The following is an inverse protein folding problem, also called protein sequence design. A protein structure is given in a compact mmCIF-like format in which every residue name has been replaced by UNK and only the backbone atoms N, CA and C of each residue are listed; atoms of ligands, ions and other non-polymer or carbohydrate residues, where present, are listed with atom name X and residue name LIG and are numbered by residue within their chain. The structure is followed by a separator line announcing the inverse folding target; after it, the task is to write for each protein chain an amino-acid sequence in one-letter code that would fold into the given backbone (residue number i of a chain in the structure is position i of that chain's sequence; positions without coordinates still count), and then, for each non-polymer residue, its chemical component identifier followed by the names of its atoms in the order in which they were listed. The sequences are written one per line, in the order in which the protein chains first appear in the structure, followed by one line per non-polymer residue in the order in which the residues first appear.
data_IF_983673062498
#
_entry.id   IF_983673062498
#
_cell.length_a   1.000
_cell.length_b   1.000
_cell.length_c   1.000
_cell.angle_alpha   90.00
_cell.angle_beta   90.00
_cell.angle_gamma   90.00
#
_symmetry.space_group_name_H-M   'P 1'
#
loop_
_entity.id
_entity.type
_entity.pdbx_description
1 polymer ?
#
# COMPACT_ATOMS: atom_id res chain seq x y z
N UNK A 1 -28.10 -3.63 7.96
CA UNK A 1 -27.08 -4.10 6.97
C UNK A 1 -26.87 -5.42 7.46
N UNK A 2 -26.54 -6.13 5.75
CA UNK A 2 -25.96 -7.82 6.84
C UNK A 2 -24.40 -7.04 6.91
N UNK A 3 -23.99 -7.55 8.06
CA UNK A 3 -22.64 -8.10 8.72
C UNK A 3 -21.84 -7.73 7.18
N UNK A 4 -20.76 -6.76 6.86
CA UNK A 4 -19.70 -7.36 6.27
C UNK A 4 -18.19 -7.61 6.81
N UNK A 5 -18.37 -7.35 7.84
CA UNK A 5 -17.36 -7.81 9.03
C UNK A 5 -17.15 -9.15 9.52
N UNK A 6 -16.06 -9.73 9.41
CA UNK A 6 -16.14 -11.44 10.00
C UNK A 6 -16.50 -11.19 11.67
N UNK A 7 -16.99 -12.41 11.99
CA UNK A 7 -16.39 -12.89 13.68
C UNK A 7 -14.91 -13.70 13.91
N UNK A 8 -14.29 -13.13 14.02
CA UNK A 8 -12.56 -13.82 14.44
C UNK A 8 -13.05 -14.76 14.63
N UNK A 9 -12.50 -15.91 13.07
CA UNK A 9 -12.34 -17.11 12.67
C UNK A 9 -10.83 -17.27 12.96
N UNK A 10 -11.10 -18.78 14.16
CA UNK A 10 -9.42 -18.69 14.55
C UNK A 10 -8.84 -19.93 13.38
N UNK A 11 -9.24 -19.75 12.96
CA UNK A 11 -8.71 -20.87 11.19
C UNK A 11 -7.17 -20.22 10.82
N UNK A 12 -6.97 -18.76 10.86
CA UNK A 12 -5.40 -18.29 10.51
C UNK A 12 -4.39 -18.81 11.50
N UNK A 13 -4.14 -20.18 10.72
CA UNK A 13 -3.04 -21.08 11.90
C UNK A 13 -2.20 -20.00 12.10
N UNK A 14 -1.95 -20.12 13.25
CA UNK A 14 -0.85 -19.68 14.21
C UNK A 14 0.23 -20.76 13.51
N UNK A 15 1.77 -20.46 13.74
CA UNK A 15 2.97 -21.15 13.61
C UNK A 15 3.72 -20.37 14.98
N UNK A 16 3.48 -21.59 16.12
CA UNK A 16 3.78 -21.70 17.50
C UNK A 16 5.07 -21.50 17.39
N UNK A 17 5.77 -20.36 18.54
CA UNK A 17 6.58 -19.81 19.34
C UNK A 17 6.93 -18.58 19.82
N UNK A 18 6.56 -18.05 20.78
CA UNK A 18 7.56 -17.00 21.60
C UNK A 18 6.69 -15.59 21.98
N UNK A 19 6.21 -15.42 23.10
CA UNK A 19 5.95 -14.35 23.29
C UNK A 19 6.62 -13.12 23.46
N UNK A 20 5.90 -11.89 22.60
CA UNK A 20 6.29 -10.71 22.77
C UNK A 20 4.90 -9.90 23.14
N UNK A 21 5.07 -9.18 23.69
CA UNK A 21 3.56 -8.42 24.11
C UNK A 21 3.05 -7.39 23.20
N UNK A 22 2.22 -8.06 22.28
CA UNK A 22 1.07 -7.77 21.57
C UNK A 22 0.46 -5.83 22.51
N UNK A 23 0.52 -5.30 21.78
CA UNK A 23 -0.35 -3.69 21.92
C UNK A 23 -1.88 -4.64 21.16
N UNK A 24 -2.46 -6.06 21.60
CA UNK A 24 -3.59 -6.25 20.65
C UNK A 24 -4.72 -4.93 20.91
N UNK A 25 -4.92 -4.21 19.70
CA UNK A 25 -6.35 -4.39 19.75
C UNK A 25 -7.14 -5.23 19.74
N UNK A 26 -7.69 -6.01 20.59
CA UNK A 26 -8.48 -6.95 21.00
C UNK A 26 -10.14 -6.32 21.08
N UNK A 27 -10.26 -5.53 20.05
CA UNK A 27 -11.75 -5.42 20.09
C UNK A 27 -12.76 -6.64 19.57
N UNK A 28 -13.15 -7.06 20.61
CA UNK A 28 -14.09 -8.35 20.74
C UNK A 28 -15.16 -7.83 19.83
N UNK A 29 -15.93 -8.42 18.76
CA UNK A 29 -16.94 -8.10 17.76
C UNK A 29 -18.21 -7.94 18.55
N UNK A 30 -18.63 -8.22 19.48
CA UNK A 30 -19.44 -7.47 20.73
C UNK A 30 -19.48 -6.43 21.13
N UNK A 31 -18.49 -5.54 20.85
CA UNK A 31 -18.17 -4.56 21.27
C UNK A 31 -18.18 -3.36 20.15
N UNK A 32 -17.83 -3.60 18.66
CA UNK A 32 -18.14 -3.26 17.80
C UNK A 32 -19.66 -2.92 17.54
N UNK A 33 -20.42 -4.03 17.89
CA UNK A 33 -21.92 -3.19 18.40
C UNK A 33 -22.36 -2.04 19.27
N UNK A 34 -21.37 -1.85 20.31
CA UNK A 34 -21.46 -1.12 21.37
C UNK A 34 -20.93 0.14 21.34
N UNK A 35 -20.25 0.48 19.90
CA UNK A 35 -19.65 1.63 19.97
C UNK A 35 -18.54 2.50 20.38
N UNK A 36 -17.88 1.41 20.71
CA UNK A 36 -16.19 1.86 20.48
C UNK A 36 -15.57 2.39 19.77
N UNK A 37 -15.48 3.41 18.87
CA UNK A 37 -15.05 4.15 17.93
C UNK A 37 -13.61 4.84 18.30
N UNK A 38 -12.32 4.50 18.18
CA UNK A 38 -11.39 5.60 18.24
C UNK A 38 -11.52 6.77 16.75
N UNK A 39 -12.57 7.64 17.37
CA UNK A 39 -12.91 8.50 16.11
C UNK A 39 -13.14 7.82 14.46
N UNK A 40 -14.41 6.83 14.83
CA UNK A 40 -14.98 6.04 13.59
C UNK A 40 -13.93 5.57 13.10
N UNK A 41 -12.34 4.86 13.61
CA UNK A 41 -11.83 3.66 12.91
C UNK A 41 -12.19 2.35 13.95
N UNK A 42 -12.76 1.34 12.82
CA UNK A 42 -12.44 0.27 13.29
C UNK A 42 -11.01 -0.59 13.53
N UNK A 43 -10.90 -1.34 14.26
CA UNK A 43 -9.43 -2.52 14.68
C UNK A 43 -9.56 -3.23 14.22
N UNK A 44 -8.34 -3.65 13.43
CA UNK A 44 -8.35 -5.18 13.08
C UNK A 44 -7.03 -5.50 13.91
N UNK A 45 -6.78 -7.25 13.22
CA UNK A 45 -5.52 -7.67 13.53
C UNK A 45 -4.33 -7.29 12.91
N UNK A 46 -3.07 -7.33 13.07
CA UNK A 46 -1.00 -6.90 12.55
C UNK A 46 -1.04 -8.06 12.82
N UNK A 47 -0.81 -8.74 11.63
CA UNK A 47 -0.11 -10.23 12.05
C UNK A 47 0.73 -10.51 11.71
N UNK A 48 2.16 -9.57 12.20
CA UNK A 48 3.30 -9.89 12.04
C UNK A 48 4.58 -8.61 12.67
N UNK A 49 5.33 -8.61 12.99
CA UNK A 49 6.45 -8.27 13.11
C UNK A 49 7.24 -6.66 12.33
N UNK A 50 7.00 -7.05 11.00
CA UNK A 50 7.42 -6.35 10.19
C UNK A 50 6.17 -5.31 9.81
N UNK A 51 4.90 -6.15 9.83
CA UNK A 51 3.32 -4.82 9.66
C UNK A 51 3.72 -4.11 10.82
N UNK A 52 3.99 -4.36 11.95
CA UNK A 52 4.54 -3.43 13.15
C UNK A 52 5.38 -1.77 12.94
N UNK A 53 6.87 -2.45 12.58
CA UNK A 53 7.47 -1.59 11.97
C UNK A 53 7.08 -0.56 10.95
N UNK A 54 6.23 -1.17 10.28
CA UNK A 54 5.51 0.00 8.75
C UNK A 54 4.31 0.24 9.43
N UNK A 55 3.67 -0.22 10.50
CA UNK A 55 2.64 0.51 10.81
C UNK A 55 3.04 1.97 11.45
N UNK A 56 4.19 2.14 12.68
CA UNK A 56 4.91 3.05 13.40
C UNK A 56 5.24 4.03 12.45
N UNK A 57 6.14 3.70 11.45
CA UNK A 57 6.78 4.73 10.65
C UNK A 57 5.51 5.18 9.37
N UNK A 58 4.72 5.00 8.99
CA UNK A 58 3.83 5.00 7.94
C UNK A 58 2.82 6.08 9.02
N UNK A 59 2.70 5.92 10.20
CA UNK A 59 1.86 6.78 11.33
C UNK A 59 2.73 8.04 11.97
N UNK A 60 3.55 8.14 12.00
CA UNK A 60 5.10 8.94 12.59
C UNK A 60 5.02 9.97 11.05
N UNK A 61 4.81 9.25 9.70
CA UNK A 61 4.78 10.07 8.45
C UNK A 61 3.52 11.19 8.18
N UNK A 62 2.74 10.35 8.93
CA UNK A 62 1.13 10.96 8.31
C UNK A 62 1.25 12.65 8.00
N UNK A 63 1.25 13.23 9.48
CA UNK A 63 1.56 14.83 9.40
C UNK A 63 2.17 15.37 8.35
N UNK A 64 3.33 15.03 7.50
CA UNK A 64 4.13 15.24 6.66
C UNK A 64 3.99 14.66 5.09
N UNK A 65 3.12 13.57 5.10
CA UNK A 65 2.88 12.60 4.07
C UNK A 65 2.30 13.33 2.48
N UNK A 66 1.42 15.19 3.04
CA UNK A 66 1.06 15.62 1.91
C UNK A 66 1.70 16.38 1.26
N UNK A 67 3.19 17.01 2.04
CA UNK A 67 4.23 17.93 1.07
C UNK A 67 5.10 16.38 0.40
N UNK A 68 5.09 15.46 0.56
CA UNK A 68 6.09 14.95 -0.12
C UNK A 68 5.24 13.84 -0.85
N UNK A 69 4.12 13.92 -1.38
CA UNK A 69 3.15 12.43 -1.87
C UNK A 69 3.02 12.74 -3.46
N UNK A 70 4.53 13.22 -4.00
CA UNK A 70 4.00 13.74 -5.63
C UNK A 70 3.78 12.49 -6.09
N UNK A 71 4.63 11.17 -6.33
CA UNK A 71 4.48 10.24 -6.64
C UNK A 71 3.29 9.39 -6.69
N UNK A 72 2.95 9.34 -5.50
CA UNK A 72 1.39 9.09 -4.89
C UNK A 72 0.06 9.61 -5.73
N UNK A 73 0.34 10.39 -6.02
CA UNK A 73 -0.63 11.51 -6.53
C UNK A 73 -0.47 11.41 -7.91
N UNK A 74 0.79 11.06 -8.77
CA UNK A 74 1.03 10.79 -10.66
C UNK A 74 0.61 9.14 -10.26
N UNK A 75 1.09 8.59 -9.35
CA UNK A 75 0.40 6.86 -9.75
C UNK A 75 -1.18 6.95 -9.12
N UNK A 76 -1.98 7.60 -8.73
CA UNK A 76 -2.79 7.68 -8.23
C UNK A 76 -3.91 7.98 -9.82
N UNK A 77 -3.65 9.07 -10.21
CA UNK A 77 -3.85 9.82 -11.55
C UNK A 77 -3.88 9.12 -12.66
N UNK A 78 -3.19 8.09 -13.02
CA UNK A 78 -2.88 7.03 -13.98
C UNK A 78 -3.82 5.70 -13.62
N UNK A 79 -3.68 5.60 -12.30
CA UNK A 79 -4.51 4.55 -12.11
C UNK A 79 -5.98 4.39 -12.37
N UNK A 80 -6.49 5.80 -11.60
CA UNK A 80 -7.82 6.20 -11.85
C UNK A 80 -8.46 6.62 -13.11
N UNK A 81 -7.91 6.78 -14.15
CA UNK A 81 -8.17 6.65 -15.62
C UNK A 81 -9.08 6.06 -16.30
N UNK A 82 -9.38 4.57 -15.58
CA UNK A 82 -10.25 3.47 -15.99
C UNK A 82 -10.64 3.10 -15.08
N UNK A 83 -10.56 3.59 -14.00
CA UNK A 83 -11.33 3.33 -12.71
C UNK A 83 -12.94 4.00 -12.70
N UNK A 84 -13.75 2.89 -12.10
CA UNK A 84 -15.20 3.23 -11.92
C UNK A 84 -15.37 2.72 -10.64
N UNK A 85 -16.44 3.06 -9.82
CA UNK A 85 -16.54 2.94 -8.66
C UNK A 85 -18.30 2.29 -8.48
N UNK A 86 -18.55 1.66 -8.03
CA UNK A 86 -20.35 1.38 -7.28
C UNK A 86 -20.18 0.55 -6.54
N UNK A 87 -21.19 1.37 -5.45
CA UNK A 87 -21.67 -0.15 -4.25
C UNK A 87 -20.43 0.02 -3.18
N UNK A 88 -19.37 -1.22 -2.78
CA UNK A 88 -18.35 -1.05 -1.45
C UNK A 88 -17.26 -0.79 -2.49
N UNK A 89 -16.55 -0.19 -1.84
CA UNK A 89 -15.29 0.01 -2.75
C UNK A 89 -14.34 -0.06 -1.38
N UNK A 90 -13.41 -1.01 -1.42
CA UNK A 90 -12.20 -1.21 -0.39
C UNK A 90 -10.95 -0.44 -1.15
N UNK A 91 -10.39 0.96 -0.19
CA UNK A 91 -9.01 1.20 -0.43
C UNK A 91 -8.35 0.46 0.39
N UNK A 92 -7.41 -0.10 -0.23
CA UNK A 92 -5.87 -0.92 0.64
C UNK A 92 -4.93 -0.10 0.33
N UNK A 93 -4.24 0.30 1.62
CA UNK A 93 -3.44 1.06 2.13
C UNK A 93 -3.40 2.41 1.49
N UNK A 94 -4.74 2.83 2.02
CA UNK A 94 -5.60 4.13 1.94
C UNK A 94 -5.15 5.52 2.35
N UNK A 95 -4.04 5.52 3.04
CA UNK A 95 -2.93 6.33 3.70
C UNK A 95 -3.68 7.46 4.52
N UNK A 96 -4.17 8.47 4.07
CA UNK A 96 -4.63 10.24 4.36
C UNK A 96 -5.41 9.74 3.20
N UNK A 97 -5.87 9.35 2.29
CA UNK A 97 -7.36 8.86 1.91
C UNK A 97 -6.80 9.44 0.01
N UNK A 98 -7.74 9.06 -0.70
CA UNK A 98 -7.71 9.12 -2.14
C UNK A 98 -9.04 9.71 -2.37
N UNK A 99 -9.13 10.73 -3.15
CA UNK A 99 -10.32 11.50 -3.56
C UNK A 99 -11.32 10.18 -4.66
N UNK A 100 -12.48 9.48 -4.33
CA UNK A 100 -13.39 8.78 -5.44
C UNK A 100 -14.55 9.28 -6.06
N UNK A 101 -14.87 10.84 -5.48
CA UNK A 101 -15.76 11.74 -5.64
C UNK A 101 -16.35 11.73 -7.35
N UNK A 102 -15.46 11.49 -8.14
CA UNK A 102 -15.62 11.91 -9.40
C UNK A 102 -15.89 10.94 -10.31
N UNK A 103 -15.61 9.07 -9.56
CA UNK A 103 -15.42 8.28 -10.39
C UNK A 103 -16.48 7.01 -9.92
N UNK A 104 -17.41 7.22 -10.27
CA UNK A 104 -19.16 6.42 -10.00
C UNK A 104 -19.46 6.01 -11.50
N UNK A 105 -19.88 4.54 -11.50
CA UNK A 105 -19.99 4.03 -12.47
C UNK A 105 -21.16 4.45 -13.18
N UNK A 106 -21.06 5.66 -14.66
CA UNK A 106 -21.86 5.54 -15.18
C UNK A 106 -22.56 4.65 -16.22
N UNK A 107 -23.04 3.19 -15.80
CA UNK A 107 -23.73 2.55 -16.23
C UNK A 107 -25.08 2.24 -16.06
N UNK A 108 -25.83 3.14 -17.36
CA UNK A 108 -27.00 3.04 -17.92
C UNK A 108 -27.74 4.55 -18.03
N UNK A 109 -28.36 4.39 -19.56
CA UNK A 109 -29.07 5.31 -19.90
C UNK A 109 -30.12 5.78 -18.72
N UNK A 110 -30.58 7.48 -18.63
CA UNK A 110 -31.28 7.53 -17.28
C UNK A 110 -32.59 6.96 -17.40
N UNK A 111 -33.13 6.28 -16.83
CA UNK A 111 -34.30 5.98 -16.13
C UNK A 111 -34.27 6.36 -14.76
N UNK A 112 -34.86 7.48 -14.73
CA UNK A 112 -35.03 8.56 -13.52
C UNK A 112 -35.29 8.10 -12.47
N UNK A 113 -35.95 6.74 -11.87
CA UNK A 113 -36.21 6.23 -10.67
C UNK A 113 -35.51 5.79 -10.36
N UNK A 114 -34.43 5.46 -10.48
CA UNK A 114 -33.31 4.51 -9.61
C UNK A 114 -32.16 5.81 -8.61
N UNK A 115 -32.29 6.05 -7.46
CA UNK A 115 -31.71 7.05 -7.08
C UNK A 115 -29.81 6.46 -6.89
N UNK A 116 -28.94 7.51 -6.85
CA UNK A 116 -27.75 7.33 -6.43
C UNK A 116 -27.00 6.13 -5.80
N UNK A 117 -26.36 5.47 -6.97
CA UNK A 117 -26.08 4.54 -6.48
C UNK A 117 -24.66 4.90 -5.25
N UNK A 118 -24.36 5.69 -4.73
CA UNK A 118 -23.64 6.24 -3.53
C UNK A 118 -22.36 5.15 -3.21
N UNK A 119 -21.67 5.36 -3.62
CA UNK A 119 -20.33 4.69 -3.56
C UNK A 119 -20.27 4.60 -2.19
N UNK A 120 -19.91 3.41 -0.94
CA UNK A 120 -19.34 3.85 -0.14
C UNK A 120 -17.62 3.06 0.00
N UNK A 121 -17.19 3.84 0.44
CA UNK A 121 -16.04 3.47 0.64
C UNK A 121 -14.87 3.17 2.05
N UNK A 122 -14.48 1.70 2.22
CA UNK A 122 -13.72 1.09 3.12
C UNK A 122 -12.55 1.27 3.28
N UNK A 123 -11.90 2.27 3.67
CA UNK A 123 -10.50 2.70 3.61
C UNK A 123 -9.81 1.84 5.08
N UNK A 124 -8.73 0.86 4.29
CA UNK A 124 -8.33 -0.16 5.65
C UNK A 124 -6.72 0.57 5.33
N UNK A 125 -5.67 0.74 6.28
CA UNK A 125 -4.44 0.87 6.31
C UNK A 125 -3.73 0.60 7.75
N UNK A 126 -2.53 -0.23 7.61
CA UNK A 126 -2.23 -0.63 9.09
C UNK A 126 -1.73 0.40 9.95
N UNK A 127 -1.54 1.89 9.39
CA UNK A 127 -0.99 2.40 10.42
C UNK A 127 -1.93 3.45 10.62
N UNK A 128 -2.58 3.40 11.70
CA UNK A 128 -3.74 4.27 12.65
C UNK A 128 -3.63 5.60 12.30
N UNK A 129 -2.25 6.25 12.43
CA UNK A 129 -1.93 8.14 12.21
C UNK A 129 -2.41 8.12 10.26
N UNK A 130 -2.28 7.28 9.56
CA UNK A 130 -2.98 7.72 8.70
C UNK A 130 -4.11 7.84 8.41
N UNK A 131 -5.15 6.83 8.91
CA UNK A 131 -6.70 6.85 9.20
C UNK A 131 -7.07 7.91 10.19
N UNK A 132 -5.91 8.48 10.93
CA UNK A 132 -6.67 9.50 11.75
C UNK A 132 -6.57 11.10 10.79
N UNK A 133 -5.47 10.76 9.63
CA UNK A 133 -5.83 11.82 8.87
C UNK A 133 -6.61 11.75 7.83
N UNK A 134 -6.90 10.70 7.34
CA UNK A 134 -7.88 10.35 6.42
C UNK A 134 -9.56 10.86 6.65
N UNK A 135 -9.77 10.49 8.45
CA UNK A 135 -10.86 11.17 8.50
C UNK A 135 -11.18 12.45 9.15
N UNK A 136 -9.94 13.30 8.83
CA UNK A 136 -10.25 14.71 9.05
C UNK A 136 -10.45 15.62 7.20
N UNK A 137 -9.83 14.51 6.26
CA UNK A 137 -10.29 14.64 4.61
C UNK A 137 -11.59 14.46 4.28
N UNK A 138 -12.09 12.52 4.70
CA UNK A 138 -12.84 12.25 4.34
C UNK A 138 -13.86 11.58 5.23
N UNK A 139 -14.50 12.43 6.22
CA UNK A 139 -14.92 11.94 7.07
C UNK A 139 -16.13 10.76 7.21
N UNK A 140 -16.62 10.92 5.91
CA UNK A 140 -17.79 9.72 5.37
C UNK A 140 -17.35 8.53 5.05
N UNK A 141 -15.63 8.48 5.16
CA UNK A 141 -14.83 7.35 4.90
C UNK A 141 -15.19 6.12 5.75
N UNK A 142 -15.19 4.77 5.71
CA UNK A 142 -15.21 3.84 7.11
C UNK A 142 -13.80 2.99 6.77
N UNK A 143 -13.06 4.34 7.96
CA UNK A 143 -11.53 4.18 8.16
C UNK A 143 -11.32 2.50 9.03
N UNK A 144 -10.65 1.76 8.45
CA UNK A 144 -10.44 0.44 9.14
C UNK A 144 -8.85 0.05 8.98
N UNK A 145 -8.30 -0.53 10.57
CA UNK A 145 -6.72 -0.49 10.67
C UNK A 145 -6.94 -1.80 10.68
N UNK A 146 -6.48 -1.99 9.71
CA UNK A 146 -6.02 -3.64 9.08
C UNK A 146 -4.95 -3.86 8.33
N UNK A 147 -4.37 -5.54 8.44
CA UNK A 147 -3.01 -5.88 7.68
C UNK A 147 -4.11 -6.17 6.18
N UNK A 148 -3.45 -5.82 4.88
CA UNK A 148 -3.90 -6.50 4.00
C UNK A 148 -4.21 -7.98 3.76
N UNK A 149 -3.06 -8.56 4.68
CA UNK A 149 -2.96 -9.90 4.20
C UNK A 149 -3.99 -10.27 5.23
N UNK A 150 -4.90 -9.77 6.29
CA UNK A 150 -5.93 -10.62 7.04
C UNK A 150 -7.07 -9.65 7.04
N UNK A 151 -7.84 -9.16 6.05
CA UNK A 151 -8.70 -7.90 6.04
C UNK A 151 -9.77 -8.91 7.10
N UNK A 152 -10.52 -7.92 7.39
CA UNK A 152 -11.40 -7.95 8.19
C UNK A 152 -13.20 -8.20 7.62
N UNK A 153 -12.68 -8.45 6.10
CA UNK A 153 -14.56 -8.39 5.64
C UNK A 153 -14.96 -9.74 5.17
N UNK A 154 -16.14 -9.93 5.34
CA UNK A 154 -16.76 -10.87 5.17
C UNK A 154 -16.09 -11.70 3.49
N UNK A 155 -16.22 -12.93 2.88
CA UNK A 155 -16.30 -13.19 1.64
C UNK A 155 -17.37 -12.72 1.06
N UNK A 156 -16.70 -12.30 -0.29
CA UNK A 156 -17.38 -11.42 -1.90
C UNK A 156 -18.52 -10.87 -1.03
N UNK A 157 -17.90 -9.29 -0.15
CA UNK A 157 -18.55 -8.34 0.44
C UNK A 157 -18.08 -6.84 -0.60
N UNK A 158 -17.32 -6.83 -1.01
CA UNK A 158 -16.55 -5.79 -1.75
C UNK A 158 -16.79 -5.60 -2.99
N UNK A 159 -17.35 -4.90 -3.84
CA UNK A 159 -17.69 -4.81 -5.29
C UNK A 159 -16.81 -4.39 -6.30
N UNK A 160 -15.78 -3.43 -5.63
CA UNK A 160 -14.00 -2.78 -6.58
C UNK A 160 -12.97 -2.32 -5.38
N UNK A 161 -12.02 -3.06 -5.27
CA UNK A 161 -10.34 -2.84 -4.87
C UNK A 161 -9.90 -1.49 -5.72
N UNK A 162 -9.36 -0.85 -4.79
CA UNK A 162 -8.01 -0.19 -5.53
C UNK A 162 -7.26 -0.06 -4.33
N UNK A 163 -5.97 -0.13 -4.21
CA UNK A 163 -4.64 0.39 -3.67
C UNK A 163 -3.77 0.54 -5.00
N UNK A 164 -3.31 2.10 -4.16
CA UNK A 164 -2.17 2.83 -4.84
C UNK A 164 -0.74 2.58 -4.03
N UNK A 165 0.27 2.10 -4.34
CA UNK A 165 1.68 2.19 -3.90
C UNK A 165 1.30 1.58 -2.44
N UNK A 166 1.14 0.82 -1.97
CA UNK A 166 0.85 0.21 -0.73
C UNK A 166 1.61 -1.09 -0.69
N UNK A 167 0.93 -1.90 -1.57
CA UNK A 167 0.93 -3.69 -1.31
C UNK A 167 2.62 -4.23 -1.30
N UNK A 168 3.62 -2.97 -1.81
CA UNK A 168 4.37 -3.58 -2.21
C UNK A 168 5.84 -3.70 -0.74
N UNK A 169 4.81 -3.59 0.35
CA UNK A 169 4.98 -2.51 1.82
C UNK A 169 4.67 -4.70 2.26
N UNK A 170 3.81 -5.38 1.68
CA UNK A 170 3.74 -6.84 2.20
C UNK A 170 4.18 -8.01 2.61
N UNK A 171 4.83 -8.17 3.65
CA UNK A 171 5.65 -9.58 3.52
C UNK A 171 5.08 -10.61 2.73
N UNK A 172 3.99 -11.03 2.51
CA UNK A 172 3.74 -12.38 1.62
C UNK A 172 2.01 -11.60 0.57
N UNK A 173 2.90 -11.00 -0.38
CA UNK A 173 2.08 -9.85 -1.61
C UNK A 173 0.54 -11.32 -1.67
N UNK A 174 1.27 -12.61 -2.38
CA UNK A 174 0.39 -13.56 -2.47
C UNK A 174 -0.47 -13.84 -1.60
N UNK A 175 -0.41 -13.48 -0.27
CA UNK A 175 -1.87 -13.79 0.73
C UNK A 175 -2.51 -12.82 0.85
N UNK A 176 -2.14 -11.63 0.00
CA UNK A 176 -2.74 -10.07 0.08
C UNK A 176 -3.88 -9.78 -1.05
N UNK A 177 -3.06 -11.03 -2.21
CA UNK A 177 -3.79 -11.22 -3.22
C UNK A 177 -4.88 -12.47 -2.81
N UNK A 178 -4.69 -13.40 -2.15
CA UNK A 178 -5.77 -14.69 -1.79
C UNK A 178 -6.66 -13.75 -1.28
N UNK A 179 -6.33 -12.94 -0.10
CA UNK A 179 -7.58 -12.11 0.93
C UNK A 179 -8.57 -10.91 0.00
N UNK A 180 -7.63 -10.24 -1.48
CA UNK A 180 -8.16 -9.89 -1.79
C UNK A 180 -9.60 -10.48 -2.88
N UNK A 181 -9.03 -11.53 -3.32
CA UNK A 181 -9.97 -12.86 -4.26
C UNK A 181 -11.14 -12.98 -3.03
N UNK A 182 -10.40 -13.25 -2.25
CA UNK A 182 -12.18 -13.41 -1.12
C UNK A 182 -12.54 -12.78 -0.80
N UNK A 183 -12.39 -11.41 -0.73
CA UNK A 183 -13.67 -10.30 0.08
C UNK A 183 -14.42 -9.66 -1.53
N UNK A 184 -13.45 -9.70 -2.83
CA UNK A 184 -14.43 -8.85 -3.43
C UNK A 184 -15.27 -10.01 -4.26
N UNK A 185 -16.47 -9.75 -4.68
CA UNK A 185 -17.23 -10.40 -5.16
C UNK A 185 -17.07 -11.26 -6.45
N UNK A 186 -17.92 -11.93 -7.15
CA UNK A 186 -17.81 -12.87 -8.23
C UNK A 186 -18.03 -11.56 -9.47
N UNK A 187 -16.72 -11.42 -10.12
CA UNK A 187 -17.02 -10.59 -11.45
C UNK A 187 -16.20 -9.03 -10.75
N UNK A 188 -15.64 -9.04 -9.42
CA UNK A 188 -15.74 -7.41 -8.55
C UNK A 188 -14.54 -7.13 -9.35
N UNK A 189 -13.41 -6.09 -9.57
CA UNK A 189 -11.88 -5.81 -10.38
C UNK A 189 -11.43 -5.70 -8.83
N UNK A 190 -9.88 -5.56 -9.28
CA UNK A 190 -9.22 -5.02 -8.17
C UNK A 190 -8.31 -3.95 -9.25
N UNK A 191 -7.78 -2.69 -8.83
CA UNK A 191 -6.50 -1.74 -9.18
C UNK A 191 -5.94 -1.74 -8.64
N UNK A 192 -4.37 -1.94 -9.15
CA UNK A 192 -3.15 -1.90 -7.70
C UNK A 192 -1.93 -1.28 -8.77
N UNK A 193 -2.13 -0.60 -7.95
CA UNK A 193 -0.13 -0.01 -8.33
C UNK A 193 0.93 -0.39 -7.44
N UNK A 194 1.98 -0.41 -7.60
CA UNK A 194 3.26 -0.67 -7.14
C UNK A 194 4.59 -0.60 -7.78
N UNK A 195 5.41 -0.17 -6.74
CA UNK A 195 6.69 -0.04 -6.73
C UNK A 195 7.44 -1.35 -7.28
N UNK A 196 7.90 -1.05 -8.66
CA UNK A 196 8.88 -2.91 -9.40
C UNK A 196 9.98 -2.84 -9.00
N UNK A 197 10.64 -3.43 -9.05
CA UNK A 197 11.85 -4.07 -9.53
C UNK A 197 12.46 -3.01 -10.67
N UNK A 198 13.61 -1.90 -10.56
CA UNK A 198 14.41 -1.44 -11.21
C UNK A 198 14.31 0.34 -10.88
N UNK A 199 13.31 0.41 -9.71
CA UNK A 199 13.04 2.02 -9.38
C UNK A 199 14.13 2.35 -8.17
N UNK A 200 14.10 3.42 -8.83
CA UNK A 200 15.04 4.40 -7.37
C UNK A 200 16.48 4.46 -8.48
N UNK A 201 17.09 3.71 -9.39
CA UNK A 201 18.21 3.83 -9.52
C UNK A 201 19.17 4.65 -9.67
N UNK A 202 18.84 6.31 -9.70
CA UNK A 202 19.68 7.04 -9.16
C UNK A 202 20.05 7.24 -7.66
N UNK A 203 19.43 6.60 -6.57
CA UNK A 203 19.75 6.29 -5.24
C UNK A 203 21.22 5.39 -5.21
N UNK A 204 20.81 4.08 -6.19
CA UNK A 204 22.37 2.99 -6.62
C UNK A 204 23.14 4.13 -7.23
N UNK A 205 23.03 4.59 -8.30
CA UNK A 205 24.29 5.63 -8.20
C UNK A 205 25.06 6.23 -7.40
N UNK A 206 23.96 6.75 -6.48
CA UNK A 206 24.89 7.64 -5.33
C UNK A 206 25.05 7.13 -4.08
N UNK A 207 25.39 5.49 -4.05
CA UNK A 207 26.13 4.70 -3.65
C UNK A 207 24.65 4.55 -2.38
N UNK A 208 23.60 4.88 -2.15
CA UNK A 208 22.65 4.97 -1.10
C UNK A 208 21.90 2.88 -1.80
N UNK A 209 21.20 2.86 -0.34
CA UNK A 209 20.71 1.24 -0.29
C UNK A 209 19.32 1.28 -0.89
N UNK A 210 18.61 0.97 -1.58
CA UNK A 210 17.50 0.49 -2.51
C UNK A 210 16.79 -0.19 -1.89
N UNK A 211 15.48 -0.35 -1.82
CA UNK A 211 14.84 -1.92 -1.15
C UNK A 211 14.93 -2.98 -2.19
N UNK A 212 14.75 -3.94 -2.72
CA UNK A 212 14.42 -4.90 -3.17
C UNK A 212 12.74 -5.28 -3.53
N UNK A 213 12.43 -4.54 -4.29
CA UNK A 213 11.41 -4.67 -4.81
C UNK A 213 10.85 -6.15 -5.69
N UNK A 214 9.95 -6.14 -5.85
CA UNK A 214 9.58 -7.61 -6.84
C UNK A 214 9.79 -6.92 -8.57
N UNK A 215 9.58 -8.69 -9.25
CA UNK A 215 9.53 -8.01 -10.16
C UNK A 215 8.43 -7.75 -10.86
N UNK A 216 7.90 -7.53 -12.47
CA UNK A 216 6.52 -7.61 -12.86
C UNK A 216 6.12 -9.04 -13.09
N UNK A 217 7.15 -10.30 -13.31
CA UNK A 217 6.56 -11.09 -12.79
C UNK A 217 6.19 -11.78 -11.88
N UNK A 218 6.93 -11.65 -11.14
CA UNK A 218 6.94 -12.50 -9.91
C UNK A 218 5.46 -11.75 -8.92
N UNK A 219 4.95 -10.13 -9.39
CA UNK A 219 4.05 -9.48 -8.64
C UNK A 219 2.30 -10.34 -9.81
N UNK A 220 2.76 -10.60 -10.68
CA UNK A 220 1.88 -11.52 -11.76
C UNK A 220 1.27 -12.59 -11.74
N UNK A 221 2.22 -13.28 -11.12
CA UNK A 221 2.50 -15.24 -10.81
C UNK A 221 1.58 -14.97 -9.19
N UNK A 222 1.65 -13.85 -8.44
CA UNK A 222 0.42 -14.14 -7.59
C UNK A 222 -1.06 -13.79 -7.79
N UNK A 223 -1.45 -13.47 -9.21
CA UNK A 223 -2.95 -13.50 -9.47
C UNK A 223 -2.91 -15.28 -10.31
N UNK A 224 -3.02 -16.17 -9.50
CA UNK A 224 -3.74 -17.28 -10.19
C UNK A 224 -4.82 -17.56 -11.16
N UNK A 225 -4.26 -17.83 -12.45
CA UNK A 225 -5.44 -17.92 -13.46
C UNK A 225 -6.99 -18.67 -12.64
N UNK A 226 -6.93 -19.05 -12.06
CA UNK A 226 -8.31 -20.46 -11.85
C UNK A 226 -9.09 -19.10 -11.06
N UNK A 227 -8.34 -18.27 -9.98
CA UNK A 227 -9.12 -17.24 -9.56
C UNK A 227 -9.34 -15.84 -10.02
N UNK A 228 -8.45 -15.73 -11.11
CA UNK A 228 -8.31 -14.45 -11.84
C UNK A 228 -8.46 -14.18 -13.04
N UNK A 229 -8.76 -13.27 -13.62
CA UNK A 229 -9.14 -12.73 -15.18
C UNK A 229 -7.76 -11.60 -14.86
N UNK A 230 -6.71 -11.70 -15.74
CA UNK A 230 -5.88 -10.12 -15.80
C UNK A 230 -6.43 -9.80 -17.00
N UNK A 231 -7.36 -8.50 -16.12
CA UNK A 231 -7.32 -7.66 -17.65
C UNK A 231 -6.52 -7.06 -18.23
N UNK A 232 -5.41 -5.99 -17.49
CA UNK A 232 -4.22 -5.56 -17.83
C UNK A 232 -2.79 -5.71 -16.84
N UNK A 233 -1.78 -5.66 -17.45
CA UNK A 233 -0.82 -5.48 -16.65
C UNK A 233 0.20 -4.69 -17.35
N UNK A 234 0.78 -3.50 -16.73
CA UNK A 234 1.69 -3.05 -17.55
C UNK A 234 2.60 -2.05 -16.62
N UNK A 235 4.07 -2.18 -17.19
CA UNK A 235 5.23 -1.28 -16.32
C UNK A 235 5.28 0.04 -16.72
N UNK A 236 4.98 0.80 -16.27
CA UNK A 236 5.15 2.59 -16.23
C UNK A 236 6.43 2.95 -15.98
N UNK A 237 7.37 3.88 -16.03
CA UNK A 237 8.02 4.38 -15.46
C UNK A 237 7.67 5.74 -15.17
N UNK A 238 7.55 6.59 -13.99
CA UNK A 238 7.07 7.57 -13.20
C UNK A 238 8.76 8.57 -12.78
N UNK A 239 8.79 9.47 -12.87
CA UNK A 239 9.55 10.55 -12.41
C UNK A 239 9.66 11.31 -12.14
N UNK A 240 9.43 11.47 -10.83
CA UNK A 240 9.64 12.86 -9.68
C UNK A 240 10.60 13.99 -9.92
N UNK A 241 10.81 15.18 -9.86
CA UNK A 241 12.07 15.93 -9.91
C UNK A 241 12.56 17.06 -8.29
N UNK A 242 13.45 17.07 -8.10
CA UNK A 242 13.76 17.72 -6.90
C UNK A 242 14.44 19.09 -7.06
N UNK A 243 14.33 20.12 -6.56
CA UNK A 243 15.34 20.79 -7.13
C UNK A 243 16.46 20.86 -5.47
N UNK A 244 17.08 19.98 -4.93
CA UNK A 244 17.65 19.86 -3.63
C UNK A 244 17.77 17.81 -3.75
N UNK A 245 19.24 17.89 -3.26
CA UNK A 245 19.55 16.64 -3.08
C UNK A 245 18.90 16.07 -1.61
N UNK A 246 18.61 16.85 -1.14
CA UNK A 246 18.00 16.97 0.42
C UNK A 246 16.85 16.60 0.60
N UNK A 247 16.08 17.66 -0.90
CA UNK A 247 14.29 17.20 -1.06
C UNK A 247 14.10 16.12 -1.35
N UNK A 248 14.75 15.72 -2.17
CA UNK A 248 14.89 14.20 -2.89
C UNK A 248 14.78 13.30 -1.58
N UNK A 249 15.81 13.49 -0.87
CA UNK A 249 15.84 12.34 -0.13
C UNK A 249 14.66 12.13 1.15
N UNK A 250 14.14 13.71 1.60
CA UNK A 250 13.06 13.85 2.19
C UNK A 250 11.98 13.10 1.97
N UNK A 251 11.41 13.67 0.49
CA UNK A 251 10.42 12.62 -0.06
C UNK A 251 10.25 11.45 0.06
N UNK A 252 11.59 10.73 0.23
CA UNK A 252 11.26 8.94 0.46
C UNK A 252 11.23 9.39 1.89
N UNK A 253 12.04 9.35 2.60
CA UNK A 253 11.65 9.50 4.38
C UNK A 253 10.09 10.65 4.84
N UNK A 254 9.92 11.73 4.18
CA UNK A 254 8.53 12.28 4.62
C UNK A 254 6.88 10.65 4.29
N UNK A 255 7.08 10.40 3.63
CA UNK A 255 5.93 9.28 2.75
C UNK A 255 6.06 8.01 3.63
N UNK A 256 7.31 8.01 4.68
CA UNK A 256 7.65 6.60 5.63
C UNK A 256 8.05 5.89 4.73
N UNK A 257 8.59 5.90 3.33
CA UNK A 257 9.28 4.80 2.50
C UNK A 257 10.92 4.19 3.02
N UNK A 258 11.13 4.85 4.03
CA UNK A 258 12.70 4.47 3.98
C UNK A 258 12.41 3.15 5.28
N UNK A 259 11.79 2.06 4.65
CA UNK A 259 11.99 0.83 5.83
C UNK A 259 12.90 -0.02 4.57
N UNK A 260 13.97 -0.92 4.95
CA UNK A 260 14.51 -2.08 4.66
C UNK A 260 13.82 -2.68 5.00
N UNK A 261 13.04 -3.94 3.95
CA UNK A 261 12.63 -4.81 4.01
C UNK A 261 14.27 -5.83 4.08
N UNK A 262 13.81 -6.19 4.79
CA UNK A 262 14.85 -7.41 5.20
C UNK A 262 14.11 -8.69 4.57
N UNK A 263 14.78 -8.82 2.92
CA UNK A 263 14.32 -10.45 2.34
C UNK A 263 14.48 -11.54 3.28
N UNK A 264 13.62 -11.99 3.45
CA UNK A 264 13.52 -13.96 3.92
C UNK A 264 14.59 -14.75 2.53
N UNK A 265 15.76 -14.26 2.73
CA UNK A 265 16.75 -15.73 2.29
C UNK A 265 16.44 -16.46 3.00
N UNK A 266 16.04 -17.91 2.32
CA UNK A 266 16.43 -19.45 2.84
C UNK A 266 17.58 -19.42 2.69
N UNK A 267 18.58 -19.68 4.19
CA UNK A 267 19.64 -19.69 4.54
C UNK A 267 19.73 -21.18 3.42
N UNK A 268 20.19 -21.18 2.50
CA UNK A 268 21.03 -22.29 1.60
C UNK A 268 22.35 -22.34 1.88
N UNK A 269 22.86 -23.65 2.95
CA UNK A 269 23.68 -23.76 3.69
C UNK A 269 24.84 -23.86 3.61
N UNK A 270 25.81 -23.13 3.33
CA UNK A 270 27.29 -23.37 2.81
C UNK A 270 28.18 -22.43 2.25
N UNK A 271 27.89 -20.94 2.83
CA UNK A 271 29.25 -19.89 2.63
C UNK A 271 29.08 -18.62 3.37
N UNK A 272 30.13 -18.31 4.25
CA UNK A 272 30.11 -17.17 5.16
C UNK A 272 30.60 -16.41 4.09
N UNK A 273 29.71 -15.53 3.48
CA UNK A 273 30.31 -13.97 2.64
C UNK A 273 29.32 -13.47 3.90
N UNK A 274 30.06 -12.76 5.23
CA UNK A 274 29.87 -11.39 5.67
C UNK A 274 28.82 -10.67 4.99
N UNK A 275 27.61 -10.74 5.52
CA UNK A 275 26.23 -9.34 5.08
C UNK A 275 26.80 -8.26 5.72
N UNK A 276 28.10 -8.10 5.88
CA UNK A 276 28.58 -6.74 6.76
C UNK A 276 29.11 -5.97 5.72
N UNK A 277 28.99 -4.59 5.25
CA UNK A 277 29.59 -3.98 5.00
C UNK A 277 29.28 -2.84 3.43
N UNK A 278 28.36 -2.67 3.23
CA UNK A 278 28.22 -1.46 2.53
C UNK A 278 27.15 -0.87 2.60
N UNK A 279 26.59 -0.36 3.83
CA UNK A 279 25.93 1.07 3.85
C UNK A 279 27.00 2.08 3.87
N UNK A 280 26.75 2.45 3.01
CA UNK A 280 27.70 4.38 2.45
C UNK A 280 27.26 5.09 4.17
N UNK A 281 27.70 4.93 5.27
CA UNK A 281 27.48 5.12 6.54
C UNK A 281 28.06 6.81 5.61
N UNK A 282 27.33 7.86 5.40
CA UNK A 282 27.62 9.41 5.60
C UNK A 282 28.75 9.81 6.65
N UNK A 283 29.94 9.56 6.99
CA UNK A 283 30.66 9.72 8.17
C UNK A 283 30.88 11.16 7.84
N UNK A 284 30.33 12.03 7.26
CA UNK A 284 31.07 13.44 8.02
C UNK A 284 30.56 14.07 6.92
N UNK A 285 30.90 15.53 6.70
CA UNK A 285 30.41 16.51 5.96
C UNK A 285 31.41 16.20 4.45
N UNK A 286 32.50 15.82 4.42
CA UNK A 286 33.15 15.30 3.11
C UNK A 286 32.38 14.58 2.24
N UNK A 287 31.68 13.41 2.87
CA UNK A 287 30.83 12.16 2.15
C UNK A 287 29.41 12.72 1.34
N UNK A 288 29.17 13.64 2.10
CA UNK A 288 27.90 14.69 1.75
C UNK A 288 28.40 15.71 0.54
N UNK A 289 28.85 16.43 0.70
CA UNK A 289 29.78 16.91 -0.32
C UNK A 289 29.64 16.50 -1.88
N UNK A 290 30.47 15.37 -1.50
CA UNK A 290 30.75 14.42 -2.45
C UNK A 290 29.35 13.73 -2.92
N UNK A 291 28.65 13.24 -2.39
CA UNK A 291 27.36 12.75 -2.80
C UNK A 291 26.28 14.05 -3.42
N UNK A 292 26.82 15.04 -2.63
CA UNK A 292 25.63 16.50 -3.52
C UNK A 292 26.27 17.00 -4.96
N UNK A 293 27.79 16.83 -5.18
CA UNK A 293 28.51 17.04 -6.78
C UNK A 293 28.16 15.76 -7.31
N UNK A 294 28.07 14.46 -6.79
CA UNK A 294 27.24 13.58 -8.03
C UNK A 294 25.80 13.52 -7.74
N UNK A 295 25.00 13.76 -7.27
CA UNK A 295 24.17 13.96 -7.42
C UNK A 295 23.49 15.45 -8.61
N UNK A 296 24.06 16.00 -8.85
CA UNK A 296 24.50 17.33 -9.54
C UNK A 296 24.66 16.76 -11.02
N UNK A 297 25.20 16.08 -11.38
CA UNK A 297 25.39 15.31 -12.45
C UNK A 297 24.55 14.62 -13.02
N UNK A 298 23.63 13.85 -12.22
CA UNK A 298 21.93 13.72 -12.46
C UNK A 298 20.77 14.48 -12.84
N UNK A 299 21.63 15.57 -12.71
CA UNK A 299 20.60 16.90 -12.89
C UNK A 299 19.89 17.45 -14.23
N UNK A 300 18.38 16.97 -14.49
CA UNK A 300 17.82 17.90 -15.81
C UNK A 300 17.39 18.84 -15.61
N UNK A 301 17.22 19.44 -16.97
CA UNK A 301 16.35 21.02 -16.84
C UNK A 301 14.95 20.90 -15.40
N UNK A 302 14.55 19.71 -15.22
CA UNK A 302 13.48 19.93 -14.74
C UNK A 302 13.96 19.96 -12.53
N UNK A 303 14.96 19.39 -12.76
CA UNK A 303 16.02 18.97 -11.19
C UNK A 303 16.51 17.94 -11.24
N UNK A 304 16.20 17.47 -10.49
CA UNK A 304 17.01 15.85 -9.85
C UNK A 304 16.23 14.77 -9.42
N UNK A 305 16.16 13.91 -10.68
CA UNK A 305 15.23 13.06 -11.33
C UNK A 305 15.41 12.17 -10.32
N UNK A 306 14.04 11.30 -9.69
CA UNK A 306 13.95 10.29 -9.23
C UNK A 306 13.26 9.41 -9.88
N UNK A 307 13.16 8.32 -10.61
CA UNK A 307 12.70 7.27 -11.34
C UNK A 307 12.42 5.65 -10.65
N UNK A 308 10.82 5.78 -10.97
CA UNK A 308 10.22 4.58 -10.31
C UNK A 308 9.64 3.81 -11.77
N UNK A 309 9.45 2.67 -11.23
CA UNK A 309 9.03 1.72 -12.09
C UNK A 309 8.02 0.93 -11.33
N UNK A 310 6.80 1.42 -11.81
CA UNK A 310 5.23 0.97 -11.43
C UNK A 310 5.10 0.19 -12.22
N UNK A 311 4.28 -1.19 -11.36
CA UNK A 311 3.64 -1.75 -12.58
C UNK A 311 2.17 -1.26 -11.54
N UNK A 312 1.52 -1.69 -12.49
CA UNK A 312 -0.03 -1.21 -12.65
C UNK A 312 -0.91 -2.55 -13.14
N UNK A 313 -1.86 -2.77 -12.69
CA UNK A 313 -2.84 -4.24 -12.39
C UNK A 313 -3.97 -4.21 -12.71
N UNK A 314 -4.70 -4.47 -13.48
CA UNK A 314 -6.08 -4.69 -13.40
C UNK A 314 -6.56 -5.74 -13.54
N UNK A 315 -7.10 -6.41 -13.11
CA UNK A 315 -7.61 -7.98 -12.70
C UNK A 315 -9.33 -8.27 -12.18
N UNK A 316 -9.83 -8.64 -12.77
CA UNK A 316 -11.44 -9.40 -11.98
C UNK A 316 -11.15 -10.84 -11.53
N UNK A 317 -12.21 -10.77 -10.93
CA UNK A 317 -12.39 -12.35 -9.96
C UNK A 317 -13.16 -12.87 -10.49
N UNK A 318 -13.07 -13.99 -10.87
CA UNK A 318 -14.12 -15.41 -11.83
C UNK A 318 -14.77 -15.42 -11.19
N UNK A 319 -14.84 -16.50 -9.85
CA UNK A 319 -16.12 -16.70 -8.96
C UNK A 319 -15.89 -16.35 -8.25
#
# INVERSE_FOLDING_TARGET
MPSLIKSSDPSCSEPAHESNKFIACDLKLSELNAGVSYGGILAGTVSNVHGTQIAERFSAAAHSYQDHNQLQRLSAASLLREFSAAGYLLDIGAGPGTDFSGYHSVSQPADLSTQNSSTTVFAVDIALGMLQKLKQSYPDYHGVCADAQCLPFTNGSMDVIYSNLALQWCADFPAAVAEMARVLKPNGECHLSLVAQGSLNQLAELGLRVNDFSTMQALKAAFKLDTWELLEVQLVPMTVYFDTLKALLYSIKGVGASVHVASSTTRVSGSTVSASEFTPRLRGRQDWQAMQVKAESLRLPQGLPLTYQIVQIRARRRF
#
